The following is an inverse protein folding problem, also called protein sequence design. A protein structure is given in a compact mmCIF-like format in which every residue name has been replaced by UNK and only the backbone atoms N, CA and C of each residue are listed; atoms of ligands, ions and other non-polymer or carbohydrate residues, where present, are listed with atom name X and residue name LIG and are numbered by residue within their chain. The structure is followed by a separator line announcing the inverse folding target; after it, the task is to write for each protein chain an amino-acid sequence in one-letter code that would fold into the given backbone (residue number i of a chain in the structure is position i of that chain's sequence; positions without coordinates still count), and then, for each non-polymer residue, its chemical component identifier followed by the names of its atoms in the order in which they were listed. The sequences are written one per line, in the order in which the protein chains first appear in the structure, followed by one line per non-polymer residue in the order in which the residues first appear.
data_IF_804483306176
#
_entry.id   IF_804483306176
#
_cell.length_a   1.000
_cell.length_b   1.000
_cell.length_c   1.000
_cell.angle_alpha   90.00
_cell.angle_beta   90.00
_cell.angle_gamma   90.00
#
_symmetry.space_group_name_H-M   'P 1'
#
loop_
_entity.id
_entity.type
_entity.pdbx_description
1 polymer ?
#
# COMPACT_ATOMS: atom_id res chain seq x y z
N UNK A 1 -16.03 -2.69 -11.88
CA UNK A 1 -14.95 -2.41 -12.61
C UNK A 1 -15.05 -1.23 -13.81
N UNK A 2 -14.84 -2.79 -14.86
CA UNK A 2 -15.09 -2.38 -16.26
C UNK A 2 -16.17 -1.52 -16.74
N UNK A 3 -17.29 -1.75 -16.31
CA UNK A 3 -18.45 -0.82 -16.88
C UNK A 3 -18.65 0.23 -15.92
N UNK A 4 -17.48 0.57 -15.12
CA UNK A 4 -17.46 1.76 -13.75
C UNK A 4 -16.46 2.63 -14.45
N UNK A 5 -15.99 2.24 -15.69
CA UNK A 5 -14.57 2.76 -16.56
C UNK A 5 -13.57 2.75 -15.50
N UNK A 6 -12.71 2.06 -14.82
CA UNK A 6 -11.57 1.50 -14.17
C UNK A 6 -11.25 0.72 -15.58
N UNK A 7 -9.75 0.98 -15.44
CA UNK A 7 -8.57 -0.07 -16.22
C UNK A 7 -8.19 -1.17 -15.97
N UNK A 8 -8.33 -1.73 -14.55
CA UNK A 8 -7.88 -2.93 -14.22
C UNK A 8 -9.04 -3.53 -12.92
N UNK A 9 -8.41 -4.59 -12.42
CA UNK A 9 -8.65 -5.14 -10.73
C UNK A 9 -7.66 -5.35 -9.74
N UNK A 10 -7.43 -5.03 -8.37
CA UNK A 10 -6.55 -5.64 -8.19
C UNK A 10 -7.42 -6.72 -7.02
N UNK A 11 -7.62 -7.82 -6.62
CA UNK A 11 -7.94 -9.41 -6.04
C UNK A 11 -6.89 -8.73 -4.47
N UNK A 12 -7.72 -8.86 -3.88
CA UNK A 12 -6.96 -8.78 -2.62
C UNK A 12 -7.21 -10.58 -1.85
N UNK A 13 -6.36 -10.96 -1.86
CA UNK A 13 -5.53 -12.35 -1.31
C UNK A 13 -4.60 -12.36 -0.33
N UNK A 14 -4.22 -10.80 0.80
CA UNK A 14 -3.65 -11.24 1.19
C UNK A 14 -4.09 -10.96 2.72
N UNK A 15 -2.95 -11.28 4.14
CA UNK A 15 -3.09 -10.82 5.11
C UNK A 15 -4.21 -11.39 6.21
N UNK A 16 -4.57 -12.89 5.39
CA UNK A 16 -4.74 -13.99 6.54
C UNK A 16 -6.68 -13.33 6.79
N UNK A 17 -6.94 -12.47 6.19
CA UNK A 17 -8.42 -12.40 5.95
C UNK A 17 -9.35 -11.86 4.75
N UNK A 18 -10.40 -11.73 4.78
CA UNK A 18 -11.82 -11.61 3.93
C UNK A 18 -11.99 -13.06 3.56
N UNK A 19 -12.56 -13.28 1.72
CA UNK A 19 -13.06 -14.92 1.61
C UNK A 19 -11.43 -15.42 1.29
N UNK A 20 -10.48 -14.99 0.61
CA UNK A 20 -9.69 -15.37 -0.36
C UNK A 20 -7.90 -15.32 0.81
N UNK A 21 -7.98 -14.22 1.63
CA UNK A 21 -6.35 -14.40 2.07
C UNK A 21 -6.88 -15.31 3.40
N UNK A 22 -8.26 -15.57 3.80
CA UNK A 22 -8.54 -16.90 4.85
C UNK A 22 -8.14 -18.11 3.98
N UNK A 23 -8.83 -18.26 3.03
CA UNK A 23 -8.65 -19.38 2.12
C UNK A 23 -7.39 -19.88 2.24
N UNK A 24 -6.11 -19.10 1.69
CA UNK A 24 -4.64 -18.99 1.51
C UNK A 24 -3.97 -19.26 3.03
N UNK A 25 -5.01 -18.83 3.85
CA UNK A 25 -3.59 -19.26 5.36
C UNK A 25 -3.97 -20.52 5.79
N UNK A 26 -3.08 -21.30 6.31
CA UNK A 26 -3.39 -22.54 7.09
C UNK A 26 -3.72 -21.78 8.51
N UNK A 27 -3.91 -20.93 8.91
CA UNK A 27 -4.03 -19.91 10.63
C UNK A 27 -5.84 -20.26 10.53
N UNK A 28 -5.96 -20.33 9.08
CA UNK A 28 -7.69 -19.63 8.84
C UNK A 28 -8.58 -21.13 8.74
N UNK A 29 -8.08 -21.49 7.43
CA UNK A 29 -8.46 -22.59 6.51
C UNK A 29 -8.17 -23.43 7.83
N UNK A 30 -9.43 -24.28 8.19
CA UNK A 30 -9.45 -25.44 8.74
C UNK A 30 -10.47 -26.71 7.97
N UNK A 31 -10.53 -26.07 7.01
CA UNK A 31 -12.27 -27.22 6.05
C UNK A 31 -11.49 -28.51 5.67
N UNK A 32 -12.47 -29.18 6.08
CA UNK A 32 -11.83 -30.92 5.33
C UNK A 32 -12.36 -30.99 4.19
N UNK A 33 -13.28 -29.92 2.88
CA UNK A 33 -13.45 -31.01 1.89
C UNK A 33 -12.74 -30.33 0.77
N UNK A 34 -12.70 -30.16 -0.32
CA UNK A 34 -12.09 -29.84 -1.79
C UNK A 34 -11.01 -28.38 -1.62
N UNK A 35 -11.38 -27.61 -0.88
CA UNK A 35 -11.05 -26.45 -0.04
C UNK A 35 -10.26 -26.85 1.02
N UNK A 36 -9.29 -27.76 0.93
CA UNK A 36 -9.01 -27.85 3.18
C UNK A 36 -7.55 -27.79 3.08
N UNK A 37 -7.48 -26.46 4.02
CA UNK A 37 -6.39 -25.71 4.18
C UNK A 37 -5.43 -26.71 4.58
N UNK A 38 -5.44 -27.89 4.95
CA UNK A 38 -4.10 -28.74 5.44
C UNK A 38 -3.53 -29.41 3.81
N UNK A 39 -4.13 -29.03 3.00
CA UNK A 39 -3.27 -29.25 1.61
C UNK A 39 -3.29 -27.84 0.86
N UNK A 40 -1.70 -27.88 0.20
CA UNK A 40 -1.84 -26.70 -0.77
C UNK A 40 -2.80 -26.25 -2.07
N UNK A 41 -2.91 -27.51 -2.76
CA UNK A 41 -4.13 -27.31 -3.72
C UNK A 41 -5.27 -26.90 -3.06
N UNK A 42 -5.75 -27.49 -1.93
CA UNK A 42 -7.32 -26.88 -1.75
C UNK A 42 -7.36 -25.59 -1.08
N UNK A 43 -5.79 -25.12 -0.57
CA UNK A 43 -5.66 -23.70 -0.15
C UNK A 43 -5.72 -22.68 -1.23
N UNK A 44 -5.36 -23.02 -2.52
CA UNK A 44 -4.94 -22.15 -3.48
C UNK A 44 -6.56 -22.26 -4.73
N UNK A 45 -6.95 -23.13 -4.51
CA UNK A 45 -8.25 -23.70 -5.41
C UNK A 45 -8.93 -22.44 -6.10
N UNK A 46 -10.06 -21.98 -4.73
CA UNK A 46 -10.90 -20.50 -4.54
C UNK A 46 -9.99 -19.76 -5.16
N UNK A 47 -9.28 -19.37 -5.24
CA UNK A 47 -8.03 -18.21 -5.70
C UNK A 47 -7.81 -18.35 -7.24
N UNK A 48 -7.56 -19.86 -7.60
CA UNK A 48 -7.39 -19.96 -9.38
C UNK A 48 -8.70 -19.99 -9.72
N UNK A 49 -10.29 -20.51 -9.66
CA UNK A 49 -11.27 -20.44 -9.70
C UNK A 49 -11.96 -18.81 -10.07
N UNK A 50 -11.31 -18.14 -9.13
CA UNK A 50 -11.63 -16.91 -9.07
C UNK A 50 -11.03 -15.55 -10.21
N UNK A 51 -9.73 -15.95 -10.08
CA UNK A 51 -8.97 -15.18 -10.76
C UNK A 51 -9.39 -15.35 -12.76
N UNK A 52 -9.60 -17.19 -12.72
CA UNK A 52 -10.12 -17.67 -14.28
C UNK A 52 -11.61 -17.05 -14.83
N UNK A 53 -12.59 -16.91 -13.60
CA UNK A 53 -13.99 -16.35 -13.86
C UNK A 53 -13.64 -14.63 -14.47
N UNK A 54 -12.45 -14.07 -13.42
CA UNK A 54 -12.71 -12.72 -13.40
C UNK A 54 -11.85 -12.42 -15.02
N UNK A 55 -10.95 -13.34 -15.64
CA UNK A 55 -10.44 -13.34 -17.19
C UNK A 55 -11.50 -13.68 -18.05
N UNK A 56 -12.14 -14.76 -17.61
CA UNK A 56 -13.41 -14.79 -18.58
C UNK A 56 -14.42 -14.24 -18.63
N UNK A 57 -14.91 -13.19 -17.68
CA UNK A 57 -15.52 -11.93 -18.32
C UNK A 57 -14.98 -11.01 -18.49
N UNK A 58 -13.89 -10.27 -18.37
CA UNK A 58 -13.48 -9.41 -18.52
C UNK A 58 -12.34 -9.54 -20.14
N UNK A 59 -12.14 -10.27 -20.26
CA UNK A 59 -11.55 -10.45 -21.77
C UNK A 59 -9.89 -10.53 -21.08
N UNK A 60 -9.30 -10.65 -22.40
CA UNK A 60 -7.47 -10.72 -22.04
C UNK A 60 -7.02 -9.27 -21.78
N UNK A 61 -7.54 -8.34 -22.39
CA UNK A 61 -7.41 -6.34 -22.40
C UNK A 61 -7.15 -5.95 -21.41
N UNK A 62 -8.04 -6.77 -19.95
CA UNK A 62 -8.24 -6.38 -19.25
C UNK A 62 -7.40 -6.43 -17.74
N UNK A 63 -6.44 -5.85 -16.96
CA UNK A 63 -5.15 -5.94 -16.11
C UNK A 63 -6.13 -6.57 -14.61
N UNK A 64 -5.80 -7.75 -14.17
CA UNK A 64 -5.76 -8.59 -12.83
C UNK A 64 -4.26 -8.70 -12.23
N UNK A 65 -4.44 -7.41 -11.28
CA UNK A 65 -3.23 -7.79 -10.36
C UNK A 65 -3.84 -8.61 -9.10
N UNK A 66 -3.08 -9.64 -8.86
CA UNK A 66 -3.38 -9.75 -6.99
C UNK A 66 -2.13 -9.02 -5.92
N UNK A 67 -3.37 -9.24 -4.99
CA UNK A 67 -2.29 -8.68 -3.86
C UNK A 67 -1.86 -9.50 -2.65
N UNK A 68 -1.20 -10.34 -2.50
CA UNK A 68 -0.59 -11.54 -1.40
C UNK A 68 0.23 -11.08 -0.22
N UNK A 69 -0.06 -11.54 0.85
CA UNK A 69 0.97 -11.82 1.52
C UNK A 69 2.05 -12.53 1.37
N UNK A 70 3.24 -11.84 0.91
CA UNK A 70 4.31 -12.71 0.46
C UNK A 70 4.77 -13.70 1.89
N UNK A 71 5.15 -13.29 3.02
CA UNK A 71 5.38 -13.88 4.32
C UNK A 71 4.22 -13.61 5.16
N UNK A 72 3.79 -14.52 5.84
CA UNK A 72 2.48 -13.69 6.72
C UNK A 72 3.15 -13.46 8.37
N UNK A 73 4.52 -14.16 8.80
CA UNK A 73 5.58 -13.89 9.87
C UNK A 73 4.31 -14.13 10.77
N UNK A 74 3.53 -15.19 11.35
CA UNK A 74 2.90 -15.65 12.14
C UNK A 74 3.64 -16.92 12.29
N UNK A 75 3.16 -17.57 13.32
CA UNK A 75 3.54 -19.40 13.20
C UNK A 75 2.38 -20.15 13.50
N UNK A 76 3.13 -20.73 12.24
CA UNK A 76 1.82 -21.80 11.36
C UNK A 76 1.10 -20.83 10.34
N UNK A 77 1.52 -19.98 10.26
CA UNK A 77 1.14 -19.28 9.27
C UNK A 77 2.28 -19.33 7.68
N UNK A 78 1.71 -18.72 6.34
CA UNK A 78 2.12 -19.00 5.46
C UNK A 78 3.18 -18.45 4.99
N UNK A 79 4.26 -19.32 4.48
CA UNK A 79 6.14 -19.14 4.54
C UNK A 79 6.00 -18.51 3.65
N UNK A 80 7.45 -18.13 2.73
CA UNK A 80 7.66 -17.09 1.04
C UNK A 80 7.91 -18.84 0.13
N UNK A 81 8.31 -19.67 0.54
CA UNK A 81 8.16 -20.82 0.00
C UNK A 81 6.56 -20.75 -0.94
N UNK A 82 5.51 -21.56 -0.28
CA UNK A 82 4.30 -21.31 -0.09
C UNK A 82 4.51 -20.26 -1.12
N UNK A 83 4.41 -19.43 -1.39
CA UNK A 83 4.10 -18.14 -1.95
C UNK A 83 4.41 -18.13 -3.67
N UNK A 84 5.53 -18.33 -3.10
CA UNK A 84 6.54 -19.15 -4.43
C UNK A 84 5.97 -20.11 -5.41
N UNK A 85 5.44 -21.17 -5.07
CA UNK A 85 4.42 -22.10 -5.63
C UNK A 85 3.44 -21.70 -6.16
N UNK A 86 2.36 -20.95 -5.95
CA UNK A 86 1.53 -19.92 -6.00
C UNK A 86 1.52 -18.99 -7.13
N UNK A 87 2.56 -18.27 -6.92
CA UNK A 87 2.56 -17.34 -8.07
C UNK A 87 2.56 -17.93 -9.79
N UNK A 88 3.14 -18.94 -9.87
CA UNK A 88 3.46 -19.27 -11.35
C UNK A 88 1.92 -19.79 -12.09
N UNK A 89 1.37 -20.49 -11.10
CA UNK A 89 -0.36 -20.73 -11.30
C UNK A 89 -1.29 -19.93 -10.98
N UNK A 90 -0.87 -18.89 -10.72
CA UNK A 90 -1.83 -17.31 -10.70
C UNK A 90 -1.87 -16.72 -12.36
N UNK A 91 -0.16 -16.87 -12.74
CA UNK A 91 -0.02 -16.09 -14.26
C UNK A 91 -0.82 -17.06 -15.15
N UNK A 92 -0.16 -18.88 -14.75
CA UNK A 92 -1.45 -19.09 -15.64
C UNK A 92 -2.96 -18.96 -15.77
N UNK A 93 -3.44 -18.64 -14.74
CA UNK A 93 -4.99 -18.40 -14.21
C UNK A 93 -5.42 -17.33 -15.12
N UNK A 94 -4.19 -16.64 -15.15
CA UNK A 94 -4.66 -14.80 -15.88
C UNK A 94 -4.05 -13.59 -15.11
N UNK A 95 -3.50 -13.91 -14.14
CA UNK A 95 -2.78 -12.83 -13.48
C UNK A 95 -1.96 -12.04 -14.56
N UNK A 96 -1.89 -10.39 -14.45
CA UNK A 96 -0.65 -10.14 -15.12
C UNK A 96 0.39 -9.27 -13.82
N UNK A 97 0.15 -9.22 -13.09
CA UNK A 97 0.84 -8.26 -11.82
C UNK A 97 0.95 -8.87 -10.50
N UNK A 98 2.01 -8.90 -9.92
CA UNK A 98 1.73 -8.81 -8.37
C UNK A 98 2.13 -7.82 -7.30
N UNK A 99 1.33 -7.98 -6.26
CA UNK A 99 1.29 -6.92 -5.03
C UNK A 99 1.72 -7.34 -4.32
N UNK A 100 2.72 -6.72 -3.57
CA UNK A 100 3.49 -7.70 -2.85
C UNK A 100 3.68 -7.23 -1.32
N UNK A 101 2.63 -7.36 -0.30
CA UNK A 101 2.59 -7.79 0.82
C UNK A 101 3.16 -8.62 2.19
N UNK A 102 2.00 -8.46 3.48
CA UNK A 102 2.84 -9.26 4.58
C UNK A 102 2.02 -9.31 5.85
N UNK A 103 2.22 -9.97 6.91
CA UNK A 103 1.60 -9.91 7.93
C UNK A 103 -0.05 -11.03 8.29
N UNK A 104 -0.40 -10.53 8.68
CA UNK A 104 -1.74 -11.21 9.26
C UNK A 104 -2.88 -10.10 10.00
N UNK A 105 -4.01 -10.08 10.11
CA UNK A 105 -4.98 -9.00 10.38
C UNK A 105 -5.24 -9.26 11.98
N UNK A 106 -4.68 -10.21 12.48
CA UNK A 106 -5.73 -11.00 13.70
C UNK A 106 -4.84 -10.27 14.84
N UNK A 107 -3.46 -10.36 15.04
CA UNK A 107 -2.83 -10.04 16.30
C UNK A 107 -1.57 -9.10 16.15
N UNK A 108 -1.29 -8.50 14.68
CA UNK A 108 -0.20 -7.77 14.37
C UNK A 108 -0.87 -6.81 13.40
N UNK A 109 -1.64 -6.73 12.96
CA UNK A 109 -1.88 -5.05 11.83
C UNK A 109 -0.43 -4.51 11.91
N UNK A 110 0.07 -3.84 12.93
CA UNK A 110 1.35 -3.29 12.23
C UNK A 110 2.47 -4.26 11.67
N UNK A 111 2.37 -5.39 11.47
CA UNK A 111 3.07 -6.08 10.57
C UNK A 111 2.03 -6.43 8.67
N UNK A 112 1.00 -6.02 8.88
CA UNK A 112 0.71 -5.49 7.68
C UNK A 112 0.94 -3.97 7.02
N UNK A 113 0.91 -3.05 8.13
CA UNK A 113 1.31 -1.83 7.91
C UNK A 113 2.60 -1.15 8.91
N UNK A 114 3.46 -1.35 8.44
CA UNK A 114 4.83 -1.82 9.41
C UNK A 114 4.80 0.17 10.15
N UNK A 115 5.05 -0.04 10.86
CA UNK A 115 5.06 1.18 12.33
C UNK A 115 6.03 1.73 12.04
N UNK A 116 6.45 2.99 13.03
CA UNK A 116 7.64 4.13 13.14
C UNK A 116 8.78 2.63 14.20
N UNK A 117 9.05 1.71 14.07
CA UNK A 117 9.80 0.71 15.25
C UNK A 117 9.92 -0.23 14.05
N UNK A 118 9.37 -0.99 12.57
CA UNK A 118 10.13 -1.12 11.97
C UNK A 118 10.70 -0.83 10.71
N UNK A 119 11.93 -2.08 10.02
CA UNK A 119 12.44 -1.68 9.16
C UNK A 119 11.80 -0.86 7.89
N UNK A 120 12.71 -0.13 7.11
CA UNK A 120 11.90 0.11 5.54
C UNK A 120 12.50 -0.92 4.89
N UNK A 121 11.22 -1.35 4.08
CA UNK A 121 11.23 -2.06 3.29
C UNK A 121 10.79 -3.56 3.52
N UNK A 122 9.99 -3.88 4.81
CA UNK A 122 9.54 -5.34 4.86
C UNK A 122 9.58 -6.22 4.19
N UNK A 123 8.89 -5.79 3.25
CA UNK A 123 8.36 -7.16 2.63
C UNK A 123 9.23 -7.17 0.83
N UNK A 124 10.58 -6.62 0.83
CA UNK A 124 11.15 -6.29 -0.19
C UNK A 124 11.76 -7.52 -0.44
N UNK A 125 12.29 -8.24 0.40
CA UNK A 125 12.69 -9.82 0.28
C UNK A 125 11.88 -10.85 -0.33
N UNK A 126 10.28 -11.01 0.62
CA UNK A 126 9.07 -11.16 -0.44
C UNK A 126 8.97 -10.72 -1.87
N UNK A 127 9.02 -9.74 -2.34
CA UNK A 127 8.59 -9.17 -3.37
C UNK A 127 10.05 -9.84 -4.41
N UNK A 128 11.05 -9.74 -4.31
CA UNK A 128 12.33 -10.40 -5.15
C UNK A 128 12.44 -12.24 -5.39
N UNK A 129 11.82 -12.56 -4.40
CA UNK A 129 11.63 -14.14 -4.02
C UNK A 129 10.75 -14.64 -4.88
N UNK A 130 9.15 -13.63 -5.20
CA UNK A 130 8.37 -14.01 -6.04
C UNK A 130 8.71 -13.44 -7.63
N UNK A 131 9.99 -12.33 -7.64
CA UNK A 131 10.08 -12.02 -8.98
C UNK A 131 10.64 -13.04 -9.53
N UNK A 132 11.44 -13.88 -8.93
CA UNK A 132 12.83 -15.07 -9.20
C UNK A 132 11.63 -16.19 -10.16
N UNK A 133 10.47 -16.13 -9.83
CA UNK A 133 9.77 -17.18 -10.57
C UNK A 133 8.71 -17.28 -11.26
N UNK A 134 8.53 -15.79 -11.55
CA UNK A 134 7.58 -14.83 -12.16
C UNK A 134 7.98 -14.58 -13.67
N UNK A 135 7.52 -14.49 -15.15
CA UNK A 135 7.83 -13.52 -16.04
C UNK A 135 6.94 -12.01 -16.04
N UNK A 136 5.50 -11.87 -15.05
CA UNK A 136 4.96 -10.76 -15.12
C UNK A 136 5.31 -9.54 -13.80
N UNK A 137 4.74 -8.35 -14.38
CA UNK A 137 5.63 -7.35 -13.15
C UNK A 137 5.47 -7.99 -11.79
N UNK A 138 6.23 -7.70 -11.00
CA UNK A 138 6.43 -7.70 -9.26
C UNK A 138 5.89 -6.20 -8.32
N UNK A 139 5.32 -5.65 -7.93
CA UNK A 139 4.61 -4.67 -7.05
C UNK A 139 5.41 -4.89 -5.21
N UNK A 140 6.13 -4.00 -5.25
CA UNK A 140 6.67 -4.14 -3.29
C UNK A 140 5.85 -3.00 -2.76
N UNK A 141 5.31 -3.06 -1.76
CA UNK A 141 4.83 -2.13 -0.44
C UNK A 141 5.38 -2.92 0.90
N UNK A 142 5.59 -2.10 1.66
CA UNK A 142 6.08 -1.99 3.33
C UNK A 142 7.13 -0.90 3.60
N UNK A 143 6.32 0.23 4.11
CA UNK A 143 7.56 1.59 4.17
C UNK A 143 8.84 2.22 3.46
N UNK A 144 8.08 2.18 1.93
CA UNK A 144 9.41 2.38 1.19
C UNK A 144 8.72 4.04 1.19
N UNK A 145 9.31 4.89 1.62
CA UNK A 145 8.68 6.68 1.84
C UNK A 145 9.69 7.69 1.09
N UNK A 146 10.69 7.21 0.52
CA UNK A 146 11.31 7.77 -0.44
C UNK A 146 11.38 7.85 -1.64
N UNK A 147 11.64 8.74 -2.83
CA UNK A 147 11.85 8.47 -4.17
C UNK A 147 13.09 7.87 -4.21
N UNK A 148 14.65 8.20 -3.45
CA UNK A 148 15.46 7.28 -3.91
C UNK A 148 15.75 5.96 -3.24
N UNK A 149 15.02 5.77 -2.07
CA UNK A 149 15.12 4.36 -1.64
C UNK A 149 13.72 3.17 -2.74
N UNK A 150 12.99 4.09 -2.65
CA UNK A 150 12.31 3.64 -4.63
C UNK A 150 13.18 3.07 -5.72
N UNK A 151 13.74 3.89 -6.04
CA UNK A 151 14.58 3.85 -6.98
C UNK A 151 15.79 3.01 -7.09
N UNK A 152 16.49 2.94 -6.24
CA UNK A 152 18.05 1.86 -5.23
C UNK A 152 16.98 0.40 -5.61
N UNK A 153 15.61 0.22 -5.26
CA UNK A 153 14.87 -0.80 -5.06
C UNK A 153 14.34 -1.57 -6.70
N UNK A 154 14.01 -0.44 -7.31
CA UNK A 154 14.16 -1.14 -8.83
C UNK A 154 15.51 -1.29 -9.30
N UNK A 155 16.28 -0.24 -9.65
CA UNK A 155 17.39 -0.50 -9.79
C UNK A 155 18.22 -1.62 -9.47
N UNK A 156 18.11 -2.60 -8.54
CA UNK A 156 18.88 -3.61 -7.73
C UNK A 156 17.89 -5.00 -7.89
N UNK A 157 16.96 -4.41 -9.11
CA UNK A 157 15.95 -5.85 -9.56
C UNK A 157 15.07 -6.06 -8.08
N UNK A 158 14.97 -5.69 -7.54
CA UNK A 158 14.26 -6.06 -6.28
C UNK A 158 12.83 -6.30 -6.39
N UNK A 159 11.87 -5.31 -7.16
CA UNK A 159 10.62 -5.35 -7.68
C UNK A 159 10.80 -4.33 -8.77
N UNK A 160 9.55 -4.67 -9.42
CA UNK A 160 9.15 -3.54 -11.05
C UNK A 160 8.42 -2.32 -10.69
N UNK A 161 7.81 -2.60 -9.70
CA UNK A 161 7.30 -1.29 -9.15
C UNK A 161 7.43 -0.80 -7.42
N UNK A 162 6.86 -0.02 -7.47
CA UNK A 162 7.32 0.83 -5.68
C UNK A 162 5.43 1.11 -5.50
N UNK A 163 4.75 0.61 -4.55
CA UNK A 163 4.09 0.83 -4.05
C UNK A 163 3.86 1.62 -3.15
N UNK A 164 3.29 3.01 -2.51
CA UNK A 164 3.24 4.25 -1.80
C UNK A 164 1.77 4.44 -1.23
N UNK A 165 1.83 4.14 0.11
CA UNK A 165 0.00 4.22 0.63
C UNK A 165 0.14 5.62 1.26
N UNK A 166 0.29 5.44 2.56
CA UNK A 166 1.37 6.35 3.68
C UNK A 166 1.74 7.78 3.06
N UNK A 167 3.01 7.35 2.66
CA UNK A 167 3.95 8.51 1.71
C UNK A 167 3.02 9.76 1.34
N UNK A 168 1.69 8.84 0.24
CA UNK A 168 0.61 9.57 -0.30
C UNK A 168 0.02 10.67 0.43
N UNK A 169 -0.44 9.86 1.41
CA UNK A 169 -1.26 10.85 2.36
C UNK A 169 -0.77 12.20 3.23
N UNK A 170 0.66 11.62 3.13
CA UNK A 170 1.48 12.64 3.71
C UNK A 170 1.93 13.97 2.86
N UNK A 171 1.91 13.17 1.48
CA UNK A 171 2.52 14.18 0.52
C UNK A 171 1.58 13.57 -0.70
N UNK A 172 0.49 14.18 -1.39
CA UNK A 172 0.07 13.45 -2.79
C UNK A 172 0.68 14.13 -3.54
N UNK A 173 1.50 15.39 -3.39
CA UNK A 173 2.73 16.00 -4.79
C UNK A 173 4.09 14.80 -4.52
N UNK A 174 4.14 14.12 -4.16
CA UNK A 174 5.28 13.66 -4.01
C UNK A 174 6.08 13.22 -5.32
N UNK A 175 4.88 12.07 -6.30
CA UNK A 175 5.39 11.93 -7.41
C UNK A 175 5.89 13.04 -8.53
N UNK A 176 5.28 14.29 -8.39
CA UNK A 176 5.46 15.18 -9.02
C UNK A 176 6.80 15.99 -8.57
N UNK A 177 6.59 15.84 -7.09
CA UNK A 177 8.37 16.91 -6.49
C UNK A 177 8.97 15.74 -6.78
N UNK A 178 9.51 14.65 -6.88
CA UNK A 178 10.66 13.36 -7.22
C UNK A 178 10.85 13.83 -8.87
N UNK A 179 10.18 13.71 -9.41
CA UNK A 179 10.51 13.99 -11.22
C UNK A 179 10.86 15.38 -11.46
N UNK A 180 10.39 16.52 -10.43
CA UNK A 180 10.85 17.69 -10.41
C UNK A 180 12.00 17.74 -9.94
N UNK A 181 13.07 16.87 -9.51
CA UNK A 181 13.95 17.00 -8.34
C UNK A 181 13.74 18.12 -7.24
N UNK A 182 12.73 18.41 -6.76
CA UNK A 182 12.26 18.80 -5.40
C UNK A 182 12.17 17.65 -4.34
N UNK A 183 13.38 17.33 -4.32
CA UNK A 183 13.09 15.75 -3.36
C UNK A 183 12.76 16.42 -1.47
N UNK A 184 13.36 17.76 -1.96
CA UNK A 184 14.27 18.18 -0.33
C UNK A 184 12.43 19.06 0.29
N UNK A 185 11.15 19.00 -0.33
CA UNK A 185 10.24 19.80 -0.63
C UNK A 185 9.35 18.53 -0.20
N UNK A 186 9.24 17.23 -0.12
CA UNK A 186 8.41 16.37 0.09
C UNK A 186 8.46 15.85 1.97
N UNK A 187 6.90 16.57 2.11
CA UNK A 187 6.38 15.53 3.14
C UNK A 187 6.51 14.36 3.58
N UNK A 188 7.63 14.15 4.19
CA UNK A 188 7.60 12.44 4.92
C UNK A 188 6.82 11.97 5.79
N UNK A 189 6.69 10.74 5.11
CA UNK A 189 5.71 10.18 6.40
C UNK A 189 6.63 9.51 7.40
N UNK A 190 6.43 9.42 9.01
CA UNK A 190 7.14 9.06 9.95
C UNK A 190 6.63 8.07 10.36
N UNK A 191 5.43 7.07 9.58
CA UNK A 191 4.76 5.96 10.01
C UNK A 191 4.37 6.24 11.54
N UNK A 192 3.58 6.97 11.82
CA UNK A 192 3.02 7.96 12.93
C UNK A 192 1.71 6.85 13.49
N UNK A 193 1.24 6.08 12.25
CA UNK A 193 -0.04 5.47 12.14
C UNK A 193 -1.54 5.93 12.52
N UNK A 194 -1.07 7.37 13.18
CA UNK A 194 -2.67 8.23 12.94
C UNK A 194 -3.68 7.79 12.11
N UNK A 195 -3.49 7.92 10.44
CA UNK A 195 -4.32 7.39 9.59
C UNK A 195 -4.62 5.99 9.45
N UNK A 196 -4.24 5.52 10.49
CA UNK A 196 -4.92 3.82 10.64
C UNK A 196 -6.23 4.05 11.79
N UNK A 197 -5.40 4.51 13.07
CA UNK A 197 -6.06 4.94 13.94
C UNK A 197 -7.28 5.45 14.20
N UNK A 198 -7.35 6.44 12.62
CA UNK A 198 -8.25 7.33 12.59
C UNK A 198 -9.17 6.54 11.49
N UNK A 199 -8.82 5.77 10.67
CA UNK A 199 -10.19 4.57 10.16
C UNK A 199 -10.48 3.81 10.50
N UNK A 200 -9.83 3.03 11.94
CA UNK A 200 -10.54 2.22 12.55
C UNK A 200 -11.22 2.93 13.90
N UNK A 201 -11.17 3.73 14.09
CA UNK A 201 -12.22 4.63 15.16
C UNK A 201 -13.11 5.42 14.31
N UNK A 202 -13.37 4.83 12.70
CA UNK A 202 -14.78 5.57 11.74
C UNK A 202 -14.91 7.05 11.86
N UNK A 203 -13.97 7.31 11.74
CA UNK A 203 -13.91 9.25 11.85
C UNK A 203 -13.43 9.62 10.39
N UNK A 204 -12.97 8.58 9.41
CA UNK A 204 -12.31 8.72 8.20
C UNK A 204 -10.96 8.83 8.08
N UNK A 205 -9.93 9.01 6.64
CA UNK A 205 -8.29 8.81 6.79
C UNK A 205 -7.71 10.41 7.28
N UNK A 206 -7.24 10.40 8.38
CA UNK A 206 -6.38 11.42 8.89
C UNK A 206 -4.86 11.40 8.41
N UNK A 207 -3.97 12.45 8.34
CA UNK A 207 -2.41 12.04 8.37
C UNK A 207 -2.15 13.16 9.78
N UNK A 208 -1.80 13.05 10.23
CA UNK A 208 -0.52 14.28 11.30
C UNK A 208 0.28 14.98 10.82
N UNK A 209 0.90 14.69 9.50
CA UNK A 209 1.51 15.31 8.82
C UNK A 209 0.86 16.52 7.61
N UNK A 210 -0.26 16.03 7.46
CA UNK A 210 -1.09 16.86 6.44
C UNK A 210 -2.41 16.47 6.55
N UNK A 211 -2.55 17.69 7.67
CA UNK A 211 -4.03 18.25 7.94
C UNK A 211 -5.46 18.14 6.94
N UNK A 212 -5.30 18.36 5.34
CA UNK A 212 -6.14 18.01 4.46
C UNK A 212 -6.01 16.59 3.85
N UNK A 213 -5.49 15.56 4.34
CA UNK A 213 -5.87 14.53 4.61
C UNK A 213 -7.21 13.81 4.41
N UNK A 214 -7.74 13.59 3.30
CA UNK A 214 -9.11 12.72 3.32
C UNK A 214 -10.40 14.06 3.64
N UNK A 215 -9.86 15.66 3.10
CA UNK A 215 -10.68 16.71 3.78
C UNK A 215 -10.72 17.82 2.40
N UNK A 216 -9.47 17.09 1.70
CA UNK A 216 -9.66 18.20 0.26
C UNK A 216 -10.22 18.84 0.04
N UNK A 217 -11.57 18.72 -0.31
CA UNK A 217 -12.41 19.50 -0.28
C UNK A 217 -13.42 20.62 0.50
N UNK A 218 -13.31 19.89 1.96
CA UNK A 218 -13.57 20.91 2.99
C UNK A 218 -12.64 22.07 3.36
N UNK A 219 -11.43 21.86 3.39
CA UNK A 219 -10.48 22.67 3.02
C UNK A 219 -9.67 22.81 2.05
N UNK A 220 -10.02 23.59 1.23
CA UNK A 220 -9.25 24.05 -0.22
C UNK A 220 -8.19 25.24 0.08
N UNK A 221 -7.34 25.21 -0.64
CA UNK A 221 -6.01 25.54 -0.46
C UNK A 221 -6.28 26.94 -1.50
N UNK A 222 -7.06 27.94 -0.93
CA UNK A 222 -7.19 29.30 -2.10
C UNK A 222 -6.35 30.43 -1.77
N UNK A 223 -5.72 30.89 -2.68
CA UNK A 223 -4.82 32.10 -2.06
C UNK A 223 -6.12 33.32 -1.47
N UNK A 224 -5.16 34.07 -0.61
CA UNK A 224 -6.30 35.18 0.21
C UNK A 224 -6.34 35.96 -0.89
N UNK A 225 -7.76 36.73 -0.79
CA UNK A 225 -8.40 38.04 -1.15
C UNK A 225 -7.37 39.11 -0.94
N UNK A 226 -6.73 39.32 0.00
CA UNK A 226 -5.97 39.97 0.46
C UNK A 226 -4.96 39.70 1.09
N UNK A 227 -3.27 40.51 1.37
CA UNK A 227 -2.39 40.17 1.44
C UNK A 227 -1.78 40.42 3.23
N UNK A 228 -1.78 39.77 4.03
CA UNK A 228 -1.27 40.93 5.66
C UNK A 228 -0.43 40.14 6.13
N UNK A 229 0.55 40.97 6.94
CA UNK A 229 1.32 40.33 7.46
C UNK A 229 0.94 39.57 9.24
N UNK A 230 1.27 38.57 8.90
CA UNK A 230 0.88 37.25 10.01
C UNK A 230 2.19 37.17 11.09
N UNK A 231 2.29 37.61 12.65
CA UNK A 231 3.23 37.09 13.54
C UNK A 231 2.66 35.84 14.23
N UNK A 232 3.35 35.03 14.07
CA UNK A 232 3.20 33.29 14.76
C UNK A 232 3.85 33.38 15.87
N UNK A 233 3.58 33.10 17.13
CA UNK A 233 4.39 33.12 18.49
C UNK A 233 4.91 31.63 18.77
N UNK A 234 5.53 31.19 18.41
CA UNK A 234 5.81 29.55 18.94
C UNK A 234 6.31 28.87 17.49
N UNK A 235 7.75 28.36 17.42
CA UNK A 235 7.72 27.32 16.26
C UNK A 235 8.06 25.90 16.32
N UNK A 236 6.34 25.52 17.18
CA UNK A 236 6.12 24.02 17.04
C UNK A 236 5.19 23.82 15.84
N UNK A 237 4.93 22.50 15.82
CA UNK A 237 4.30 21.80 14.83
C UNK A 237 3.21 22.60 13.81
N UNK A 238 2.62 23.07 15.07
CA UNK A 238 1.05 23.76 14.84
C UNK A 238 1.32 25.25 14.41
N UNK A 239 2.74 26.49 14.70
CA UNK A 239 2.84 27.46 14.18
C UNK A 239 3.37 27.26 13.13
N UNK A 240 4.75 26.37 12.98
CA UNK A 240 4.88 25.78 11.92
C UNK A 240 4.14 25.66 10.73
N UNK A 241 2.93 25.28 10.82
CA UNK A 241 1.73 24.53 9.97
C UNK A 241 0.74 25.81 9.59
N UNK A 242 0.64 26.40 10.32
CA UNK A 242 0.09 27.60 10.62
C UNK A 242 0.49 28.41 9.69
N UNK A 243 2.03 29.02 10.13
CA UNK A 243 2.70 29.86 9.01
C UNK A 243 2.77 29.92 7.55
N UNK A 244 3.38 28.58 7.49
CA UNK A 244 3.20 27.49 6.18
C UNK A 244 1.97 27.73 5.33
N UNK A 245 1.06 27.46 5.70
CA UNK A 245 -0.05 28.10 5.35
C UNK A 245 -0.39 29.47 5.30
N UNK A 246 0.07 30.24 5.78
CA UNK A 246 -0.59 31.64 5.40
C UNK A 246 0.49 31.82 4.57
N UNK A 247 1.84 31.29 4.51
CA UNK A 247 2.85 31.92 3.14
C UNK A 247 2.44 31.69 1.85
N UNK A 248 1.69 30.05 1.63
CA UNK A 248 0.85 29.71 0.61
C UNK A 248 -0.12 30.89 0.27
N UNK A 249 -0.93 31.01 1.28
CA UNK A 249 -1.91 32.08 0.44
C UNK A 249 -1.44 33.47 0.07
N UNK A 250 -0.24 33.64 0.32
CA UNK A 250 0.07 34.59 -0.10
C UNK A 250 0.35 35.66 1.40
N UNK A 251 0.29 35.19 2.04
CA UNK A 251 0.66 36.29 3.36
C UNK A 251 2.13 36.60 3.44
N UNK A 252 2.93 37.70 3.63
CA UNK A 252 3.82 38.08 4.71
C UNK A 252 3.99 37.39 6.36
N UNK A 253 4.43 36.22 6.63
CA UNK A 253 4.86 35.81 7.71
C UNK A 253 6.36 36.05 8.48
N UNK A 254 5.80 36.57 9.97
CA UNK A 254 7.18 36.36 10.66
C UNK A 254 6.77 35.04 11.38
N UNK A 255 7.80 33.98 11.83
CA UNK A 255 7.73 33.31 12.87
C UNK A 255 8.43 33.46 13.82
#
# INVERSE_FOLDING_TARGET
AQKAGYDGVELHAAHSYMLIGSFLSPLRNHRQDEYAGRKFEGRIKLLLEVVANIRKKTGDDFPITVRLSGYERDSGGREINDTQRLAPLLVEAGVDAFHVSGGVSDTNITMIIPGAELQNGLNVSAARAIKQVVDVPVMVVGRIHTPQFAEALIADEHADMVVMGRPLFADPALPNKAQAGRVSDIRLCNSCEDCVDTILARIGVHCALNARCGRETEFPLEPAATSKKVLVVGGGPVGMEAARLAVQRGHTVTL
#
